data_IF_379549093783
#
_entry.id   IF_379549093783
#
_cell.length_a   1.000
_cell.length_b   1.000
_cell.length_c   1.000
_cell.angle_alpha   90.00
_cell.angle_beta   90.00
_cell.angle_gamma   90.00
#
_symmetry.space_group_name_H-M   'P 1'
#
loop_
_entity.id
_entity.type
_entity.pdbx_description
1 polymer ?
#
# COMPACT_ATOMS: atom_id res chain seq x y z
N UNK A 1 -20.05 52.05 39.34
CA UNK A 1 -19.16 50.10 40.20
C UNK A 1 -18.32 50.26 38.73
N UNK A 2 -17.19 50.90 38.89
CA UNK A 2 -16.10 50.66 39.34
C UNK A 2 -15.66 49.15 38.71
N UNK A 3 -14.44 49.04 37.81
CA UNK A 3 -13.24 49.56 37.60
C UNK A 3 -12.98 48.36 36.59
N UNK A 4 -12.08 49.05 35.71
CA UNK A 4 -10.70 48.40 35.17
C UNK A 4 -9.46 50.03 34.82
N UNK A 5 -8.47 49.72 35.34
CA UNK A 5 -7.61 51.12 35.07
C UNK A 5 -6.91 50.21 33.99
N UNK A 6 -6.26 50.84 33.33
CA UNK A 6 -4.86 51.08 32.79
C UNK A 6 -4.05 50.62 32.91
N UNK A 7 -3.40 49.80 32.45
CA UNK A 7 -1.51 49.13 32.28
C UNK A 7 -1.41 49.27 31.23
N UNK A 8 -0.50 50.19 30.93
CA UNK A 8 0.35 50.72 29.82
C UNK A 8 1.25 49.58 29.24
N UNK A 9 1.11 49.39 27.82
CA UNK A 9 1.68 48.54 26.61
C UNK A 9 3.19 49.66 26.70
N UNK A 10 4.43 48.87 26.46
CA UNK A 10 5.16 49.22 25.89
C UNK A 10 5.40 49.29 24.22
N UNK A 11 5.81 50.37 23.68
CA UNK A 11 6.11 50.57 22.26
C UNK A 11 6.80 49.89 21.82
N UNK A 12 6.74 48.72 20.27
CA UNK A 12 7.48 48.66 19.45
C UNK A 12 8.84 49.27 19.40
N UNK A 13 9.94 49.13 19.50
CA UNK A 13 11.36 49.41 19.27
C UNK A 13 11.42 48.75 18.16
N UNK A 14 11.20 48.86 16.88
CA UNK A 14 12.11 48.64 15.54
C UNK A 14 13.24 47.70 15.92
N UNK A 15 13.59 46.60 16.28
CA UNK A 15 14.81 45.85 15.42
C UNK A 15 14.64 45.28 14.36
N UNK A 16 15.79 46.06 13.73
CA UNK A 16 16.28 45.63 12.17
C UNK A 16 16.96 44.46 12.60
N UNK A 17 16.32 42.99 12.31
CA UNK A 17 17.36 42.04 12.39
C UNK A 17 17.99 41.90 10.97
N UNK A 18 19.09 42.31 10.76
CA UNK A 18 20.21 42.22 9.47
C UNK A 18 20.18 39.99 9.55
N UNK A 19 20.36 39.58 8.80
CA UNK A 19 20.62 38.15 8.14
C UNK A 19 21.90 37.94 8.22
N UNK A 20 22.66 37.20 9.08
CA UNK A 20 24.22 37.30 9.08
C UNK A 20 23.95 36.19 8.09
N UNK A 21 24.99 36.47 7.35
CA UNK A 21 25.63 34.88 5.84
C UNK A 21 26.13 34.07 7.04
N UNK A 22 25.14 33.24 7.46
CA UNK A 22 26.21 31.80 7.47
C UNK A 22 26.30 30.82 6.49
N UNK A 23 27.94 30.76 6.52
CA UNK A 23 28.39 29.89 5.62
C UNK A 23 27.85 28.81 4.82
N UNK A 24 28.09 29.20 3.54
CA UNK A 24 27.63 27.40 3.28
C UNK A 24 28.27 26.20 3.38
N UNK A 25 27.90 25.53 4.33
CA UNK A 25 28.52 24.63 4.89
C UNK A 25 28.08 23.44 3.54
N UNK A 26 29.27 22.30 3.66
CA UNK A 26 29.15 21.46 2.69
C UNK A 26 28.10 20.46 2.62
N UNK A 27 27.15 20.47 1.74
CA UNK A 27 25.78 19.62 2.39
C UNK A 27 26.45 18.19 2.16
N UNK A 28 25.91 17.74 3.53
CA UNK A 28 26.17 16.20 3.90
C UNK A 28 24.72 15.22 2.61
N UNK A 29 25.17 14.52 1.95
CA UNK A 29 24.55 14.03 1.22
C UNK A 29 23.14 13.18 1.94
N UNK A 30 23.21 13.62 3.53
CA UNK A 30 22.15 12.49 4.07
C UNK A 30 20.80 13.27 4.66
N UNK A 31 20.87 14.63 4.51
CA UNK A 31 20.32 15.81 5.29
C UNK A 31 19.22 15.79 3.83
N UNK A 32 17.66 15.31 4.12
CA UNK A 32 16.53 15.46 3.83
C UNK A 32 16.36 15.06 2.59
N UNK A 33 14.83 14.93 2.35
CA UNK A 33 14.45 14.43 1.04
C UNK A 33 14.95 15.00 -0.56
N UNK A 34 16.04 14.87 -0.80
CA UNK A 34 16.97 15.43 -1.69
C UNK A 34 16.63 17.24 -1.70
N UNK A 35 17.58 17.47 -2.74
CA UNK A 35 17.75 19.30 -2.35
C UNK A 35 16.91 19.94 -3.38
N UNK A 36 16.02 20.79 -2.16
CA UNK A 36 14.89 21.57 -2.48
C UNK A 36 14.94 22.89 -2.46
N UNK A 37 14.30 23.99 -3.66
CA UNK A 37 15.11 24.95 -3.32
C UNK A 37 14.07 25.82 -2.45
N UNK A 38 12.93 25.56 -1.98
CA UNK A 38 11.96 26.42 -1.10
C UNK A 38 11.93 25.52 0.67
N UNK A 39 12.68 24.28 0.79
CA UNK A 39 12.51 23.78 1.94
C UNK A 39 11.88 23.01 1.94
N UNK A 40 10.70 22.46 1.26
CA UNK A 40 10.15 21.41 0.61
C UNK A 40 9.98 21.13 -1.14
N UNK A 41 9.65 19.74 -1.44
CA UNK A 41 9.89 19.66 -2.40
C UNK A 41 8.18 19.91 -3.53
N UNK A 42 8.70 21.08 -4.54
CA UNK A 42 7.59 21.54 -5.15
C UNK A 42 7.75 21.56 -6.82
N UNK A 43 6.48 21.83 -8.21
CA UNK A 43 7.37 22.09 -9.40
C UNK A 43 8.97 22.49 -9.73
N UNK A 44 9.06 23.70 -8.81
CA UNK A 44 10.54 24.21 -8.66
C UNK A 44 11.84 23.42 -8.97
N UNK A 45 11.26 22.36 -8.18
CA UNK A 45 12.43 21.12 -8.17
C UNK A 45 12.54 20.59 -9.16
N UNK A 46 13.93 19.65 -9.75
CA UNK A 46 13.49 18.57 -10.99
C UNK A 46 13.27 17.46 -10.25
N UNK A 47 12.75 15.98 -10.85
CA UNK A 47 12.31 15.11 -10.65
C UNK A 47 13.54 14.27 -9.81
N UNK A 48 13.32 13.45 -9.09
CA UNK A 48 14.33 12.52 -8.71
C UNK A 48 14.44 11.82 -9.65
N UNK A 49 15.45 10.68 -9.85
CA UNK A 49 15.53 9.69 -10.66
C UNK A 49 15.21 8.35 -9.57
N UNK A 50 14.73 6.77 -10.24
CA UNK A 50 14.14 5.66 -9.11
C UNK A 50 15.45 5.83 -8.48
N UNK A 51 16.76 5.42 -8.69
CA UNK A 51 17.46 5.43 -7.59
C UNK A 51 17.95 6.33 -7.06
N UNK A 52 17.89 7.22 -6.89
CA UNK A 52 17.68 8.32 -5.99
C UNK A 52 16.61 8.54 -4.61
N UNK A 53 15.35 8.43 -5.43
CA UNK A 53 14.12 8.02 -4.91
C UNK A 53 14.08 7.06 -3.92
N UNK A 54 15.07 6.08 -4.37
CA UNK A 54 15.11 4.42 -3.29
C UNK A 54 16.21 5.19 -2.31
N UNK A 55 17.10 5.69 -2.45
CA UNK A 55 18.13 6.26 -1.45
C UNK A 55 18.04 7.24 -0.73
N UNK A 56 16.97 7.60 -0.89
CA UNK A 56 16.40 8.73 0.32
C UNK A 56 15.36 8.26 1.16
N UNK A 57 14.93 7.07 0.60
CA UNK A 57 13.65 6.57 1.32
C UNK A 57 14.21 5.20 2.19
N UNK A 58 15.63 5.16 1.50
CA UNK A 58 16.41 4.19 2.62
C UNK A 58 17.30 5.11 3.89
N UNK A 59 17.78 6.19 3.22
CA UNK A 59 18.08 6.85 4.28
C UNK A 59 17.17 7.17 5.09
N UNK A 60 16.20 7.68 4.54
CA UNK A 60 15.14 8.29 5.83
C UNK A 60 14.57 7.19 7.02
N UNK A 61 14.49 6.56 6.48
CA UNK A 61 13.73 4.66 6.90
C UNK A 61 15.21 4.89 8.44
N UNK A 62 16.56 4.12 7.65
CA UNK A 62 17.29 4.76 8.73
C UNK A 62 17.42 5.35 9.71
N UNK A 63 17.01 6.61 9.24
CA UNK A 63 16.94 8.12 10.80
C UNK A 63 15.93 7.59 11.30
N UNK A 64 14.74 6.97 10.84
CA UNK A 64 13.96 7.04 11.90
C UNK A 64 13.95 5.80 12.67
N UNK A 65 14.24 4.98 12.37
CA UNK A 65 14.94 3.77 13.26
C UNK A 65 16.05 4.35 14.54
N UNK A 66 17.05 4.76 13.88
CA UNK A 66 17.31 5.34 15.22
C UNK A 66 17.22 6.82 15.57
N UNK A 67 15.95 7.05 15.24
CA UNK A 67 15.41 8.19 16.25
C UNK A 67 15.62 9.43 16.00
N UNK A 68 16.83 10.17 14.95
CA UNK A 68 17.28 10.83 14.45
C UNK A 68 16.47 11.58 13.31
N UNK A 69 14.99 11.71 13.38
CA UNK A 69 13.88 12.13 12.62
C UNK A 69 14.51 13.74 12.19
N UNK A 70 14.50 13.83 10.85
CA UNK A 70 15.08 15.65 10.26
C UNK A 70 13.70 16.13 9.75
N UNK A 71 12.29 15.41 9.51
CA UNK A 71 11.52 15.79 9.08
C UNK A 71 10.37 16.85 9.99
N UNK A 72 10.56 18.20 10.14
CA UNK A 72 10.23 18.61 10.44
C UNK A 72 8.34 19.34 10.75
N UNK A 73 8.08 19.39 10.88
CA UNK A 73 6.33 19.88 10.82
C UNK A 73 6.26 20.70 9.74
N UNK A 74 5.17 20.96 9.19
CA UNK A 74 4.60 21.65 8.11
C UNK A 74 4.47 23.48 8.40
N UNK A 75 5.41 24.15 8.61
CA UNK A 75 5.80 25.62 8.33
C UNK A 75 4.50 26.78 7.89
N UNK A 76 4.42 27.60 8.48
CA UNK A 76 3.68 28.34 7.26
C UNK A 76 4.16 28.90 6.17
N UNK A 77 5.31 28.72 5.93
CA UNK A 77 6.25 29.04 5.11
C UNK A 77 5.99 27.68 3.48
N UNK A 78 6.32 26.44 4.03
CA UNK A 78 6.24 25.64 3.73
C UNK A 78 4.77 25.56 3.21
N UNK A 79 3.99 25.35 3.74
CA UNK A 79 2.30 25.26 3.10
C UNK A 79 2.30 26.69 2.11
N UNK A 80 2.68 27.81 2.11
CA UNK A 80 2.58 28.46 1.12
C UNK A 80 3.16 28.44 -0.09
N UNK A 81 5.00 27.85 -0.17
CA UNK A 81 5.36 27.36 -1.07
C UNK A 81 4.44 26.12 -1.99
N UNK A 82 3.79 24.95 -1.08
CA UNK A 82 3.12 23.95 -1.56
C UNK A 82 2.08 24.51 -2.08
N UNK A 83 1.49 25.34 -1.75
CA UNK A 83 0.25 25.87 -2.04
C UNK A 83 0.21 26.40 -3.64
N UNK A 84 1.67 27.21 -3.74
CA UNK A 84 1.88 27.92 -4.75
C UNK A 84 2.34 27.67 -5.93
N UNK A 85 3.24 26.37 -5.57
CA UNK A 85 3.86 25.74 -6.64
C UNK A 85 3.66 24.16 -6.71
N UNK A 86 2.80 24.23 -5.75
CA UNK A 86 2.01 22.64 -5.86
C UNK A 86 3.42 21.77 -5.36
N UNK A 87 3.22 20.26 -5.56
CA UNK A 87 4.03 19.20 -5.31
C UNK A 87 4.58 18.18 -6.46
N UNK A 88 6.16 18.12 -6.02
CA UNK A 88 6.81 16.89 -6.86
C UNK A 88 7.42 15.96 -5.92
N UNK A 89 6.41 14.92 -5.43
CA UNK A 89 6.67 14.11 -4.39
C UNK A 89 7.97 12.93 -5.42
N UNK A 90 8.77 12.48 -4.06
CA UNK A 90 9.75 11.53 -4.66
C UNK A 90 9.73 10.00 -5.07
N UNK A 91 8.55 9.66 -4.06
CA UNK A 91 8.13 8.65 -4.21
C UNK A 91 6.39 8.36 -4.39
N UNK A 92 6.14 7.34 -4.92
CA UNK A 92 4.54 6.97 -4.61
C UNK A 92 4.47 5.89 -3.83
N UNK A 93 3.61 5.67 -2.61
CA UNK A 93 4.14 4.78 -1.56
C UNK A 93 2.00 4.62 -1.33
N UNK A 94 2.27 2.99 -1.63
CA UNK A 94 1.13 1.83 -1.79
C UNK A 94 0.91 1.39 -0.61
N UNK A 95 0.21 1.49 0.78
CA UNK A 95 0.36 1.49 2.06
C UNK A 95 -0.81 1.34 2.66
N UNK A 96 -0.83 0.62 3.46
CA UNK A 96 -1.82 0.33 4.47
C UNK A 96 -2.59 1.01 5.39
N UNK A 97 -4.09 1.25 5.52
CA UNK A 97 -4.75 1.89 6.09
C UNK A 97 -4.31 2.36 7.41
N UNK A 98 -3.80 0.79 8.19
CA UNK A 98 -3.55 0.65 9.55
C UNK A 98 -2.55 1.83 10.13
N UNK A 99 -3.23 2.40 11.28
CA UNK A 99 -2.88 3.75 11.81
C UNK A 99 -1.07 3.43 12.38
N UNK A 100 -0.89 2.26 12.58
CA UNK A 100 0.53 1.90 13.07
C UNK A 100 1.73 1.93 11.91
N UNK A 101 1.06 2.38 10.60
CA UNK A 101 2.17 2.38 9.89
C UNK A 101 1.71 4.18 9.04
N UNK A 102 2.52 5.21 9.82
CA UNK A 102 2.57 6.40 9.52
C UNK A 102 3.46 6.57 8.57
N UNK A 103 3.28 6.33 7.04
CA UNK A 103 3.98 6.63 5.63
C UNK A 103 5.44 7.44 6.05
N UNK A 104 5.01 8.47 6.13
CA UNK A 104 5.64 9.95 5.96
C UNK A 104 7.08 9.89 7.07
N UNK A 105 5.98 9.12 8.31
CA UNK A 105 7.11 8.95 9.58
C UNK A 105 8.20 7.96 9.35
N UNK A 106 7.64 6.89 8.65
CA UNK A 106 8.83 5.68 8.67
C UNK A 106 9.77 5.76 7.53
N UNK A 107 9.82 6.98 6.53
CA UNK A 107 10.80 7.66 5.74
C UNK A 107 11.18 8.87 5.59
N UNK A 108 11.07 9.42 6.98
CA UNK A 108 11.27 10.70 7.60
C UNK A 108 11.21 11.69 6.94
N UNK A 109 9.33 11.50 5.94
CA UNK A 109 9.74 12.50 4.75
C UNK A 109 8.73 14.04 5.35
N UNK A 110 8.92 14.64 4.95
CA UNK A 110 8.04 15.51 4.70
C UNK A 110 6.43 15.74 4.09
N UNK A 111 5.83 17.21 4.43
CA UNK A 111 4.03 17.24 3.46
C UNK A 111 4.59 17.69 1.98
N UNK A 112 4.38 16.80 1.03
CA UNK A 112 4.66 16.98 -0.42
C UNK A 112 5.93 16.32 -0.76
N UNK A 113 6.39 15.47 0.00
CA UNK A 113 7.57 14.47 -0.35
C UNK A 113 7.67 13.29 -0.94
N UNK A 114 5.93 12.83 -0.74
CA UNK A 114 5.40 11.63 -0.75
C UNK A 114 4.01 11.64 -1.62
N UNK A 115 3.63 11.01 -2.05
CA UNK A 115 2.28 10.76 -3.12
C UNK A 115 1.98 9.25 -1.85
N UNK A 116 1.42 9.56 -1.03
CA UNK A 116 0.96 7.97 -0.44
C UNK A 116 -0.64 7.64 -0.40
N UNK A 117 -1.18 6.58 -1.08
CA UNK A 117 -2.71 5.77 -1.19
C UNK A 117 -2.61 4.81 0.13
N UNK A 118 -3.96 5.19 0.53
CA UNK A 118 -3.22 3.88 1.81
C UNK A 118 -5.37 3.02 2.04
N UNK A 119 -5.02 2.03 1.70
CA UNK A 119 -6.20 1.21 2.19
C UNK A 119 -5.95 -0.17 3.76
N UNK A 120 -6.92 -0.69 3.15
CA UNK A 120 -6.66 -2.07 4.09
C UNK A 120 -6.39 -3.17 3.36
N UNK A 121 -4.83 -3.31 3.74
CA UNK A 121 -3.98 -4.56 3.45
C UNK A 121 -3.44 -4.07 2.37
N UNK A 122 -3.08 -2.65 2.06
CA UNK A 122 -2.63 -2.05 0.58
C UNK A 122 -2.70 -2.69 -1.05
N UNK A 123 -4.07 -2.97 -1.06
CA UNK A 123 -4.60 -3.63 -2.25
C UNK A 123 -4.67 -2.80 -3.13
N UNK A 124 -4.48 -3.57 -4.50
CA UNK A 124 -4.73 -3.07 -6.03
C UNK A 124 -5.80 -3.90 -6.36
N UNK A 125 -7.41 -4.15 -6.34
CA UNK A 125 -8.02 -5.04 -6.79
C UNK A 125 -8.95 -4.96 -7.81
N UNK A 126 -9.26 -3.50 -8.32
CA UNK A 126 -9.90 -3.22 -9.67
C UNK A 126 -9.21 -2.09 -10.47
N UNK A 127 -9.36 -2.73 -11.76
CA UNK A 127 -8.24 -1.52 -12.80
C UNK A 127 -8.72 -0.76 -12.82
N UNK A 128 -10.20 -0.30 -12.75
CA UNK A 128 -10.47 1.29 -12.83
C UNK A 128 -10.94 1.38 -11.64
N UNK A 129 -10.19 1.30 -10.75
CA UNK A 129 -10.35 1.52 -9.10
C UNK A 129 -9.40 2.79 -8.86
N UNK A 130 -10.22 3.68 -7.94
CA UNK A 130 -9.54 4.89 -7.80
C UNK A 130 -7.77 5.22 -7.29
N UNK A 131 -7.62 3.81 -6.76
CA UNK A 131 -6.07 3.51 -6.28
C UNK A 131 -5.60 3.45 -7.34
N UNK A 132 -5.81 2.64 -8.91
CA UNK A 132 -4.89 2.44 -9.94
C UNK A 132 -4.43 3.88 -10.77
N UNK A 133 -5.80 4.21 -10.74
CA UNK A 133 -5.87 5.79 -11.31
C UNK A 133 -5.42 7.02 -10.64
N UNK A 134 -4.80 6.76 -9.22
CA UNK A 134 -4.44 7.62 -8.69
C UNK A 134 -2.75 6.95 -8.48
N UNK A 135 -2.39 6.22 -9.08
CA UNK A 135 -0.98 5.27 -9.39
C UNK A 135 -0.62 6.49 -10.85
N UNK A 136 -1.12 6.49 -11.97
CA UNK A 136 -1.29 6.74 -13.07
C UNK A 136 -1.23 8.41 -12.97
N UNK A 137 -2.30 9.20 -12.07
CA UNK A 137 -2.27 10.22 -12.10
C UNK A 137 -0.60 10.55 -11.25
N UNK A 138 0.08 9.79 -9.99
CA UNK A 138 1.49 10.20 -9.72
C UNK A 138 2.63 9.81 -10.67
N UNK A 139 2.40 9.02 -11.67
CA UNK A 139 3.61 8.59 -12.53
C UNK A 139 3.20 9.71 -13.80
N UNK A 140 2.20 9.77 -14.48
CA UNK A 140 1.42 10.63 -15.64
C UNK A 140 2.14 12.60 -15.38
N UNK A 141 1.40 13.09 -14.31
CA UNK A 141 1.33 14.26 -13.79
C UNK A 141 1.85 15.01 -12.85
N UNK A 142 2.48 13.72 -11.85
CA UNK A 142 3.00 14.58 -10.84
C UNK A 142 4.77 13.59 -11.37
N UNK A 143 5.20 13.41 -12.26
CA UNK A 143 6.51 12.72 -12.63
C UNK A 143 7.17 12.06 -11.58
N UNK A 144 6.61 11.49 -10.81
CA UNK A 144 7.07 10.61 -9.86
C UNK A 144 7.96 9.55 -10.61
N UNK A 145 9.10 8.80 -10.35
CA UNK A 145 9.76 7.93 -11.00
C UNK A 145 9.93 6.60 -10.32
N UNK A 146 8.82 6.89 -9.13
CA UNK A 146 9.41 5.34 -8.12
C UNK A 146 8.09 5.16 -7.31
N UNK A 147 7.37 3.97 -7.42
CA UNK A 147 6.21 3.25 -7.33
C UNK A 147 7.11 2.46 -5.93
N UNK A 148 6.21 2.50 -4.58
CA UNK A 148 6.75 1.77 -3.35
C UNK A 148 5.51 0.81 -2.76
N UNK A 149 5.58 -0.26 -2.98
CA UNK A 149 4.01 -0.98 -2.60
C UNK A 149 4.66 -1.53 -0.87
N UNK A 150 4.07 -0.92 -0.31
CA UNK A 150 4.44 -0.68 1.36
C UNK A 150 3.53 -2.08 2.06
N UNK A 151 4.14 -2.97 2.65
CA UNK A 151 3.48 -4.02 3.25
C UNK A 151 3.65 -4.10 4.82
N UNK A 152 3.48 -4.81 5.82
CA UNK A 152 3.66 -4.37 6.86
C UNK A 152 3.41 -5.72 7.73
N UNK A 153 4.12 -6.48 8.81
CA UNK A 153 4.16 -7.07 9.39
C UNK A 153 2.79 -6.94 10.69
N UNK A 154 1.97 -8.18 11.24
CA UNK A 154 0.52 -7.94 11.93
C UNK A 154 -0.58 -7.57 11.06
N UNK A 155 -0.44 -7.12 9.85
CA UNK A 155 -1.41 -6.80 9.26
C UNK A 155 -2.77 -7.46 9.29
N UNK A 156 -3.98 -6.59 10.14
CA UNK A 156 -5.50 -7.23 10.43
C UNK A 156 -5.54 -7.62 9.04
N UNK A 157 -6.20 -6.87 8.26
CA UNK A 157 -6.93 -7.36 7.04
C UNK A 157 -6.25 -8.62 5.80
N UNK A 158 -4.54 -8.71 5.91
CA UNK A 158 -3.98 -10.39 5.87
C UNK A 158 -4.42 -11.28 6.77
N UNK A 159 -3.98 -10.93 8.33
CA UNK A 159 -4.90 -12.09 9.02
C UNK A 159 -6.15 -12.50 8.85
N UNK A 160 -6.89 -11.90 8.69
CA UNK A 160 -8.50 -11.51 8.82
C UNK A 160 -8.91 -12.63 7.58
N UNK A 161 -7.69 -12.47 6.36
CA UNK A 161 -8.33 -12.94 4.81
C UNK A 161 -7.54 -14.21 5.31
N UNK A 162 -6.74 -14.81 6.02
CA UNK A 162 -6.00 -15.82 6.34
C UNK A 162 -6.66 -16.90 7.29
N UNK A 163 -7.31 -16.50 8.23
CA UNK A 163 -8.76 -17.38 8.64
C UNK A 163 -9.70 -17.43 8.04
N UNK A 164 -10.40 -16.70 7.28
CA UNK A 164 -11.41 -16.88 6.47
C UNK A 164 -11.32 -18.01 5.39
N UNK A 165 -9.70 -18.06 4.71
CA UNK A 165 -9.25 -18.97 3.89
C UNK A 165 -9.15 -20.59 5.05
N UNK A 166 -8.91 -20.87 6.08
CA UNK A 166 -8.45 -21.54 6.57
C UNK A 166 -9.87 -22.27 7.35
N UNK A 167 -10.59 -21.32 7.59
CA UNK A 167 -11.59 -21.78 8.16
C UNK A 167 -12.77 -22.66 6.81
N UNK A 168 -13.08 -21.61 5.53
CA UNK A 168 -13.70 -22.24 4.18
C UNK A 168 -12.93 -23.53 4.00
N UNK A 169 -11.59 -24.15 4.09
CA UNK A 169 -11.01 -25.11 3.63
C UNK A 169 -11.46 -25.86 4.36
N UNK A 170 -11.71 -26.11 6.55
CA UNK A 170 -11.56 -27.07 6.80
C UNK A 170 -13.12 -27.45 6.81
N UNK A 171 -14.11 -26.44 6.57
CA UNK A 171 -15.71 -26.62 6.41
C UNK A 171 -15.65 -27.32 5.02
N UNK A 172 -15.39 -27.59 4.37
CA UNK A 172 -14.95 -27.83 2.92
C UNK A 172 -14.66 -29.54 2.46
N UNK A 173 -13.16 -29.34 3.78
CA UNK A 173 -12.81 -30.99 3.94
C UNK A 173 -13.94 -31.70 4.48
N UNK A 174 -14.12 -31.47 6.19
CA UNK A 174 -16.08 -32.04 6.43
C UNK A 174 -16.73 -32.21 5.39
N UNK A 175 -16.62 -31.03 4.92
CA UNK A 175 -18.26 -31.97 3.54
C UNK A 175 -17.96 -33.01 2.37
N UNK A 176 -16.52 -32.94 2.29
CA UNK A 176 -16.12 -33.84 1.93
C UNK A 176 -16.04 -35.25 1.94
N UNK A 177 -15.92 -35.41 3.20
CA UNK A 177 -15.79 -36.31 4.20
C UNK A 177 -16.64 -37.08 4.61
N UNK A 178 -17.66 -36.09 5.16
CA UNK A 178 -18.91 -36.59 5.48
C UNK A 178 -20.01 -37.57 3.92
N UNK A 179 -19.63 -36.82 2.77
CA UNK A 179 -20.50 -37.15 1.42
C UNK A 179 -19.77 -38.62 1.30
N UNK A 180 -18.20 -38.72 1.38
CA UNK A 180 -18.00 -39.86 1.41
C UNK A 180 -18.49 -40.92 1.94
N UNK A 181 -18.38 -40.92 3.68
CA UNK A 181 -18.85 -41.88 3.91
C UNK A 181 -20.38 -42.27 4.14
N UNK A 182 -21.27 -40.90 3.65
CA UNK A 182 -22.78 -41.56 3.05
C UNK A 182 -22.68 -41.85 1.85
N UNK A 183 -21.93 -41.96 0.87
CA UNK A 183 -21.34 -43.61 -0.14
C UNK A 183 -21.20 -44.46 -0.02
N UNK A 184 -20.20 -44.14 0.91
CA UNK A 184 -19.91 -46.13 1.40
C UNK A 184 -21.21 -46.64 2.30
N UNK A 185 -22.09 -45.97 2.66
CA UNK A 185 -23.35 -46.84 3.48
C UNK A 185 -24.76 -46.76 3.04
N UNK A 186 -24.75 -46.68 1.40
CA UNK A 186 -25.87 -46.68 0.88
C UNK A 186 -25.77 -47.50 -0.09
N UNK A 187 -25.38 -49.19 0.54
CA UNK A 187 -25.85 -50.43 -0.16
C UNK A 187 -26.67 -50.77 0.94
N UNK A 188 -27.86 -50.34 0.69
CA UNK A 188 -29.38 -51.47 1.32
C UNK A 188 -30.39 -50.43 0.96
N UNK A 189 -31.42 -50.24 -0.04
CA UNK A 189 -32.65 -50.08 0.43
C UNK A 189 -33.29 -48.78 1.72
N UNK A 190 -34.08 -47.67 1.07
CA UNK A 190 -34.98 -47.56 1.46
C UNK A 190 -35.43 -46.77 1.07
N UNK A 191 -36.79 -45.82 0.17
CA UNK A 191 -37.33 -44.90 -0.23
C UNK A 191 -37.95 -43.74 1.15
N UNK A 192 -37.47 -43.22 1.00
CA UNK A 192 -38.04 -41.85 1.65
C UNK A 192 -38.19 -40.64 1.16
N UNK A 193 -39.17 -39.93 0.53
CA UNK A 193 -39.14 -39.17 -0.29
C UNK A 193 -39.90 -37.71 0.71
N UNK A 194 -38.39 -36.86 0.64
CA UNK A 194 -38.96 -35.69 1.24
C UNK A 194 -38.56 -34.51 0.45
N UNK A 195 -39.75 -33.75 0.23
CA UNK A 195 -39.61 -32.51 -1.28
C UNK A 195 -39.21 -31.56 -0.42
N UNK A 196 -37.43 -31.10 -0.38
CA UNK A 196 -37.09 -30.06 -0.06
C UNK A 196 -37.63 -28.68 -1.60
N UNK A 197 -38.37 -27.94 -1.03
CA UNK A 197 -38.45 -27.10 -1.79
C UNK A 197 -37.24 -26.09 -1.96
N UNK A 198 -37.17 -25.60 -3.24
CA UNK A 198 -36.16 -24.75 -3.32
C UNK A 198 -36.33 -23.65 -2.82
N UNK A 199 -34.79 -22.78 -2.52
CA UNK A 199 -34.78 -21.69 -1.91
C UNK A 199 -35.61 -20.66 -2.77
N UNK A 200 -36.42 -20.19 -1.96
CA UNK A 200 -37.30 -18.51 -2.89
C UNK A 200 -36.38 -17.90 -2.82
N UNK A 201 -36.67 -17.14 -4.27
CA UNK A 201 -35.34 -15.84 -5.26
C UNK A 201 -36.11 -14.75 -4.31
N UNK A 202 -35.54 -14.09 -3.59
CA UNK A 202 -35.88 -12.74 -3.45
C UNK A 202 -35.32 -12.56 -1.73
N UNK A 203 -34.09 -13.06 -1.63
CA UNK A 203 -33.45 -11.57 -0.96
C UNK A 203 -31.96 -11.80 -1.07
N UNK A 204 -31.68 -10.87 -2.08
CA UNK A 204 -30.44 -10.16 -2.26
C UNK A 204 -29.22 -9.81 -0.76
N UNK A 205 -29.15 -10.79 0.50
CA UNK A 205 -28.51 -10.09 1.09
C UNK A 205 -27.26 -9.83 0.87
N UNK A 206 -27.24 -8.31 1.29
CA UNK A 206 -26.18 -7.56 0.77
C UNK A 206 -24.84 -8.02 1.23
N UNK A 207 -23.94 -8.88 0.39
CA UNK A 207 -22.90 -9.32 1.29
C UNK A 207 -21.72 -7.77 1.71
N UNK A 208 -21.61 -7.88 3.38
CA UNK A 208 -21.17 -6.66 4.10
C UNK A 208 -19.89 -6.77 2.96
N UNK A 209 -19.59 -5.64 2.85
CA UNK A 209 -18.26 -4.75 2.43
C UNK A 209 -16.84 -5.43 2.63
N UNK A 210 -16.49 -5.12 4.27
CA UNK A 210 -15.72 -5.83 5.10
C UNK A 210 -15.39 -7.33 4.84
N UNK A 211 -16.34 -7.95 4.28
CA UNK A 211 -16.13 -9.35 3.64
C UNK A 211 -15.94 -9.46 2.42
N UNK A 212 -16.40 -8.65 1.40
CA UNK A 212 -15.93 -8.27 0.24
C UNK A 212 -14.59 -7.78 0.05
N UNK A 213 -13.63 -7.27 1.30
CA UNK A 213 -12.57 -6.55 1.21
C UNK A 213 -11.66 -8.29 1.55
N UNK A 214 -11.84 -8.82 2.21
CA UNK A 214 -11.12 -10.33 3.10
C UNK A 214 -11.38 -11.02 2.02
N UNK A 215 -12.57 -11.49 1.15
CA UNK A 215 -12.56 -12.07 -0.16
C UNK A 215 -11.70 -11.71 -1.04
N UNK A 216 -11.56 -10.59 -1.49
CA UNK A 216 -10.37 -10.16 -2.32
C UNK A 216 -9.15 -10.05 -1.90
N UNK A 217 -8.85 -10.61 -0.71
CA UNK A 217 -7.54 -11.17 -0.04
C UNK A 217 -7.34 -12.55 -0.08
N UNK A 218 -8.24 -13.13 -0.17
CA UNK A 218 -8.28 -14.98 0.17
C UNK A 218 -7.07 -15.66 -0.43
N UNK A 219 -7.12 -15.40 -2.06
CA UNK A 219 -6.12 -15.73 -2.79
C UNK A 219 -4.56 -15.35 -2.80
N UNK A 220 -4.36 -14.34 -1.80
CA UNK A 220 -3.56 -14.16 -1.23
C UNK A 220 -3.14 -15.10 0.21
N UNK A 221 -3.96 -15.54 0.56
CA UNK A 221 -3.73 -16.69 1.95
C UNK A 221 -3.34 -17.85 1.54
N UNK A 222 -4.23 -18.08 0.09
CA UNK A 222 -4.50 -19.44 -0.76
C UNK A 222 -2.44 -19.66 -1.25
N UNK A 223 -2.31 -18.94 -1.36
CA UNK A 223 -0.73 -19.16 -2.12
C UNK A 223 0.14 -19.34 -0.75
N UNK A 224 0.09 -17.91 -0.16
CA UNK A 224 0.63 -17.90 1.28
C UNK A 224 1.13 -19.71 1.56
N UNK A 225 -0.25 -20.01 2.18
CA UNK A 225 -1.02 -21.36 2.49
C UNK A 225 0.09 -22.46 1.84
N UNK A 226 -0.16 -22.81 0.11
CA UNK A 226 0.77 -23.33 -0.41
C UNK A 226 2.07 -23.38 -0.59
N UNK A 227 2.70 -21.94 -0.33
CA UNK A 227 4.23 -21.89 -0.33
C UNK A 227 4.57 -22.12 0.85
N UNK A 228 3.72 -21.84 2.14
CA UNK A 228 4.62 -22.76 3.37
C UNK A 228 3.14 -23.58 4.02
N UNK A 229 3.64 -24.96 3.49
CA UNK A 229 3.31 -26.01 3.87
C UNK A 229 3.34 -26.33 5.10
N UNK A 230 2.87 -26.58 6.14
CA UNK A 230 2.24 -27.08 7.60
C UNK A 230 2.66 -26.05 8.33
N UNK A 231 2.59 -24.38 7.82
CA UNK A 231 2.67 -23.22 9.09
C UNK A 231 1.49 -23.10 9.86
N UNK A 232 1.65 -22.51 10.73
CA UNK A 232 0.67 -21.98 11.72
C UNK A 232 0.09 -20.60 11.16
N UNK A 233 -1.21 -20.31 11.21
CA UNK A 233 -2.33 -19.58 10.65
C UNK A 233 -1.23 -18.13 11.04
N UNK A 234 -0.58 -18.02 12.22
CA UNK A 234 0.31 -16.60 12.31
C UNK A 234 1.46 -16.10 11.05
N UNK A 235 2.38 -17.57 10.95
CA UNK A 235 3.18 -17.85 9.85
C UNK A 235 2.58 -17.61 8.49
N UNK A 236 1.67 -18.25 8.31
CA UNK A 236 1.26 -18.23 7.09
C UNK A 236 0.68 -16.71 6.33
N UNK A 237 -0.20 -16.28 7.75
CA UNK A 237 -0.54 -14.81 7.32
C UNK A 237 0.78 -13.83 7.72
N UNK A 238 2.04 -13.88 8.20
CA UNK A 238 2.86 -12.86 7.85
C UNK A 238 3.70 -13.43 6.63
N UNK A 239 3.44 -14.61 6.00
CA UNK A 239 4.48 -14.92 4.68
C UNK A 239 3.30 -14.25 3.96
N UNK A 240 1.98 -14.12 3.65
CA UNK A 240 0.72 -13.73 2.92
C UNK A 240 0.99 -11.99 2.93
N UNK A 241 2.16 -11.11 4.24
CA UNK A 241 2.21 -10.07 3.46
C UNK A 241 2.94 -9.84 2.18
N UNK A 242 4.08 -10.86 2.68
CA UNK A 242 5.09 -10.86 1.32
C UNK A 242 4.65 -10.85 -0.18
N UNK A 243 3.74 -12.37 -0.21
CA UNK A 243 2.80 -12.66 -1.27
C UNK A 243 1.92 -11.11 -1.85
N UNK A 244 0.99 -10.65 -0.87
CA UNK A 244 0.36 -9.99 -1.14
C UNK A 244 0.73 -8.32 -1.81
N UNK A 245 2.44 -8.35 -1.45
CA UNK A 245 3.00 -6.88 -1.79
C UNK A 245 3.09 -7.18 -3.61
N UNK A 246 3.61 -8.64 -3.78
CA UNK A 246 3.76 -9.10 -5.60
C UNK A 246 2.76 -9.31 -6.05
N UNK A 247 1.67 -9.21 -5.10
CA UNK A 247 0.02 -9.56 -6.14
C UNK A 247 -0.26 -7.78 -6.48
N UNK A 248 -0.05 -7.13 -5.79
CA UNK A 248 -0.58 -6.04 -6.06
C UNK A 248 0.49 -5.14 -6.99
N UNK A 249 1.94 -5.73 -7.01
CA UNK A 249 2.58 -5.16 -8.24
C UNK A 249 2.16 -5.70 -9.24
N UNK A 250 1.96 -7.03 -9.27
CA UNK A 250 1.77 -7.48 -10.48
C UNK A 250 0.40 -6.89 -10.88
N UNK A 251 -0.43 -6.96 -10.41
CA UNK A 251 -1.40 -6.02 -10.66
C UNK A 251 -1.33 -4.47 -11.46
N UNK A 252 -0.99 -3.91 -11.22
CA UNK A 252 -0.03 -3.01 -11.57
C UNK A 252 -0.35 -3.11 -12.97
N UNK A 253 0.80 -3.94 -13.14
CA UNK A 253 1.77 -4.17 -14.64
C UNK A 253 0.93 -4.78 -14.89
N UNK A 254 -0.12 -5.96 -15.17
CA UNK A 254 -1.41 -6.69 -15.53
C UNK A 254 -2.24 -5.30 -16.39
N UNK A 255 -2.79 -4.41 -15.33
CA UNK A 255 -3.59 -3.51 -15.74
C UNK A 255 -3.84 -2.24 -16.21
N UNK A 256 -2.38 -1.49 -15.69
CA UNK A 256 -2.23 -0.36 -15.97
C UNK A 256 -1.53 0.12 -16.88
N UNK A 257 -1.80 -0.18 -18.42
CA UNK A 257 -0.64 0.78 -19.59
C UNK A 257 0.14 1.59 -19.52
N UNK A 258 -0.25 2.49 -18.82
CA UNK A 258 0.28 3.33 -18.77
C UNK A 258 2.02 3.39 -17.62
N UNK A 259 1.17 2.39 -16.42
CA UNK A 259 2.69 2.14 -15.57
C UNK A 259 3.25 0.85 -16.43
N UNK A 260 2.99 0.18 -16.86
CA UNK A 260 3.67 -1.08 -17.46
C UNK A 260 4.76 -0.23 -18.89
N UNK A 261 4.35 0.76 -19.42
CA UNK A 261 5.21 1.20 -20.69
C UNK A 261 6.21 1.98 -20.02
N UNK A 262 5.64 2.87 -18.69
CA UNK A 262 6.79 3.96 -17.77
C UNK A 262 8.10 2.63 -17.09
N UNK A 263 7.40 1.52 -16.88
CA UNK A 263 8.04 0.39 -16.00
C UNK A 263 9.39 -0.10 -17.29
N UNK A 264 8.44 -0.66 -18.48
CA UNK A 264 9.01 -1.09 -19.69
C UNK A 264 10.40 -0.59 -20.17
N UNK A 265 9.86 1.20 -20.32
CA UNK A 265 10.86 2.14 -20.61
C UNK A 265 12.14 2.59 -19.58
N UNK A 266 12.11 1.96 -18.28
CA UNK A 266 12.63 2.34 -17.78
C UNK A 266 12.48 3.55 -16.88
N UNK A 267 11.69 4.30 -16.93
CA UNK A 267 11.39 5.65 -16.46
C UNK A 267 10.99 5.53 -14.64
N UNK A 268 9.95 4.72 -15.04
CA UNK A 268 9.60 4.50 -13.59
C UNK A 268 9.98 3.15 -12.90
N UNK A 269 10.61 2.98 -11.96
CA UNK A 269 10.60 1.63 -11.34
C UNK A 269 9.82 1.50 -10.12
N UNK A 270 8.97 -0.03 -10.40
CA UNK A 270 7.94 -0.46 -9.27
C UNK A 270 9.01 -1.44 -8.26
N UNK A 271 8.59 -1.44 -6.80
CA UNK A 271 9.29 -2.28 -6.09
C UNK A 271 8.05 -2.61 -5.37
N UNK A 272 8.75 -3.66 -4.15
CA UNK A 272 8.18 -3.88 -3.00
C UNK A 272 8.87 -4.06 -1.71
N UNK A 273 8.32 -3.33 -0.78
CA UNK A 273 8.85 -3.22 0.88
C UNK A 273 7.95 -3.93 1.76
N UNK A 274 8.75 -4.42 2.52
CA UNK A 274 7.89 -4.57 4.08
C UNK A 274 8.49 -3.85 5.29
N UNK A 275 7.21 -3.37 5.98
CA UNK A 275 7.78 -2.19 7.36
C UNK A 275 7.53 -3.23 8.38
N UNK A 276 8.49 -3.63 9.04
CA UNK A 276 8.27 -4.23 10.69
C UNK A 276 8.18 -3.59 11.50
N UNK A 277 6.62 -3.43 11.89
CA UNK A 277 6.30 -2.55 13.12
C UNK A 277 7.27 -2.79 14.54
N UNK A 278 7.61 -3.64 14.68
CA UNK A 278 8.91 -3.44 16.09
C UNK A 278 9.93 -3.47 15.93
N UNK A 279 10.68 -3.15 14.63
CA UNK A 279 12.11 -2.71 15.07
C UNK A 279 11.79 -1.34 14.01
N UNK A 280 10.71 -1.11 13.54
CA UNK A 280 10.48 0.03 13.03
C UNK A 280 11.70 0.25 11.38
N UNK A 281 12.02 -0.80 10.66
CA UNK A 281 12.66 -0.95 9.67
C UNK A 281 12.01 -1.26 8.53
N UNK A 282 12.17 -1.06 7.02
CA UNK A 282 11.72 -1.23 6.12
C UNK A 282 12.56 -2.25 5.26
N UNK A 283 12.13 -3.42 5.05
CA UNK A 283 13.00 -4.50 4.20
C UNK A 283 12.07 -3.99 2.66
N UNK A 284 13.62 -3.27 1.96
CA UNK A 284 13.41 -3.37 0.25
C UNK A 284 13.07 -4.57 -0.26
N UNK A 285 11.96 -5.20 -1.33
CA UNK A 285 12.29 -6.39 -1.61
C UNK A 285 12.63 -6.13 -2.88
N UNK A 286 12.86 -5.29 -3.44
CA UNK A 286 12.96 -4.81 -4.76
C UNK A 286 11.74 -5.18 -5.90
N UNK A 287 12.73 -5.73 -6.94
CA UNK A 287 11.28 -6.03 -8.31
C UNK A 287 10.66 -7.20 -8.27
N UNK A 288 9.55 -7.15 -8.44
CA UNK A 288 8.32 -8.76 -8.39
C UNK A 288 9.66 -9.82 -9.53
N UNK A 289 9.10 -10.31 -8.75
CA UNK A 289 9.84 -11.75 -9.79
C UNK A 289 9.14 -12.36 -10.92
N UNK A 290 7.91 -11.80 -11.15
CA UNK A 290 6.93 -11.78 -12.61
C UNK A 290 7.61 -10.37 -13.35
N UNK A 291 7.72 -9.54 -12.68
CA UNK A 291 7.75 -8.56 -13.46
C UNK A 291 8.36 -8.62 -15.15
N UNK A 292 9.47 -8.88 -15.19
CA UNK A 292 10.38 -9.40 -16.90
C UNK A 292 8.84 -10.14 -17.39
N UNK A 293 8.45 -11.13 -17.08
CA UNK A 293 7.33 -11.85 -17.75
C UNK A 293 5.82 -11.17 -17.82
N UNK A 294 5.89 -9.98 -17.07
CA UNK A 294 4.21 -9.31 -17.35
C UNK A 294 5.13 -7.97 -18.23
N UNK A 295 6.04 -7.49 -17.83
CA UNK A 295 6.41 -6.28 -19.39
C UNK A 295 6.47 -6.96 -20.89
N UNK A 296 7.09 -8.38 -20.56
CA UNK A 296 6.85 -8.85 -22.28
C UNK A 296 5.91 -9.66 -22.44
N UNK A 297 4.65 -9.42 -22.10
CA UNK A 297 3.34 -10.02 -22.78
C UNK A 297 2.54 -8.93 -23.76
N UNK A 298 2.73 -9.38 -24.69
CA UNK A 298 2.20 -8.96 -26.10
C UNK A 298 0.54 -8.93 -25.84
N UNK A 299 -0.10 -9.89 -24.74
CA UNK A 299 -0.97 -10.01 -24.88
C UNK A 299 -2.65 -9.19 -24.19
N UNK A 300 -3.44 -8.51 -25.16
CA UNK A 300 -4.49 -7.96 -25.05
C UNK A 300 -5.54 -8.73 -24.20
N UNK A 301 -5.21 -10.04 -23.72
CA UNK A 301 -5.97 -10.58 -22.69
C UNK A 301 -5.53 -10.68 -21.08
N UNK A 302 -6.67 -9.72 -20.48
CA UNK A 302 -6.70 -9.79 -19.14
C UNK A 302 -6.83 -10.77 -18.57
N UNK A 303 -5.57 -11.63 -17.82
CA UNK A 303 -6.09 -12.99 -16.73
C UNK A 303 -7.22 -12.41 -16.14
N UNK A 304 -7.96 -13.41 -16.11
CA UNK A 304 -9.35 -13.40 -14.71
C UNK A 304 -8.79 -13.98 -13.79
N UNK A 305 -8.61 -12.78 -12.42
CA UNK A 305 -7.99 -12.79 -11.28
C UNK A 305 -8.80 -13.77 -10.62
N UNK A 306 -9.16 -15.18 -10.78
CA UNK A 306 -9.89 -16.03 -9.95
C UNK A 306 -11.49 -15.47 -10.19
N UNK A 307 -11.84 -17.03 -10.95
CA UNK A 307 -12.76 -17.09 -11.04
C UNK A 307 -13.47 -17.93 -12.52
N UNK A 308 -13.66 -18.90 -11.82
CA UNK A 308 -13.98 -20.74 -12.34
C UNK A 308 -14.79 -20.08 -13.51
N UNK A 309 -14.08 -20.00 -14.65
CA UNK A 309 -15.22 -20.40 -15.85
C UNK A 309 -16.71 -21.22 -15.63
N UNK A 310 -17.56 -20.72 -15.75
CA UNK A 310 -18.66 -21.12 -15.62
C UNK A 310 -18.98 -21.61 -17.51
N UNK A 311 -18.64 -22.97 -17.85
CA UNK A 311 -19.26 -23.19 -18.77
C UNK A 311 -20.51 -22.88 -18.83
N UNK A 312 -21.15 -22.18 -19.80
CA UNK A 312 -22.15 -21.93 -19.92
C UNK A 312 -22.44 -22.86 -21.68
N UNK A 313 -22.43 -24.11 -21.59
CA UNK A 313 -23.09 -24.82 -22.99
C UNK A 313 -24.47 -24.58 -23.58
#
# INVERSE_FOLDING_TARGET
MAYYQNTGLPTAASMVVTPAMSDVSQEDPGEGFGPSKLGVRTTVDEPLSASQAIEVLQAGNRRFVQGDVKAGGLGPDMRRALASHGQRPVATVIGCADSRCPVEQLFDARPGDLFVLRNAGNTCTHAEGSMVGSVEYSVAILETKMILVLGHTGCGAIMGATKLFLERSTQKYIEMTCRKDAQESTDQSTEASEFEQPPQPGCCKKKSTLLGLLDALVPVAEQACVELEGGSTEEIAAHAVKVNVWRTINFLLSYSLIIREKVASGEVELQGAVYNMSSGAVEFLGKSPKQAQLLNYDGHVVPSMGGLARQVS
#
